data_IF_158899338432
#
_entry.id   IF_158899338432
#
_cell.length_a   1.000
_cell.length_b   1.000
_cell.length_c   1.000
_cell.angle_alpha   90.00
_cell.angle_beta   90.00
_cell.angle_gamma   90.00
#
_symmetry.space_group_name_H-M   'P 1'
#
loop_
_entity.id
_entity.type
_entity.pdbx_description
1 polymer ?
#
# COMPACT_ATOMS: atom_id res chain seq x y z
N UNK A 1 -12.55 -3.52 -8.92
CA UNK A 1 -11.50 -4.85 -8.52
C UNK A 1 -11.95 -3.80 -6.68
N UNK A 2 -11.12 -4.70 -5.79
CA UNK A 2 -10.91 -4.17 -4.15
C UNK A 2 -9.40 -3.63 -4.36
N UNK A 3 -9.26 -2.30 -4.29
CA UNK A 3 -8.06 -2.04 -4.01
C UNK A 3 -7.88 -1.69 -2.51
N UNK A 4 -6.64 -2.33 -1.91
CA UNK A 4 -6.34 -1.95 0.20
C UNK A 4 -5.16 -1.06 -0.32
N UNK A 5 -4.98 0.29 0.63
CA UNK A 5 -3.92 0.78 0.72
C UNK A 5 -3.36 1.11 1.83
N UNK A 6 -1.91 0.54 2.26
CA UNK A 6 -2.02 0.46 3.84
C UNK A 6 -0.71 1.45 3.92
N UNK A 7 -0.86 3.28 4.63
CA UNK A 7 -0.21 4.27 4.44
C UNK A 7 -0.72 4.85 5.96
N UNK A 8 0.48 5.99 6.39
CA UNK A 8 0.59 6.73 6.95
C UNK A 8 -0.86 7.44 8.00
N UNK A 9 -0.66 7.51 8.65
CA UNK A 9 -1.65 9.04 9.23
C UNK A 9 -0.99 10.55 9.03
N UNK A 10 -1.55 11.31 8.63
CA UNK A 10 -0.88 12.88 8.84
C UNK A 10 -1.49 13.77 9.80
N UNK A 11 -2.90 13.18 10.22
CA UNK A 11 -3.60 14.08 11.56
C UNK A 11 -3.93 15.09 10.81
N UNK A 12 -3.81 16.41 12.04
CA UNK A 12 -4.14 17.80 11.18
C UNK A 12 -2.79 18.38 10.52
N UNK A 13 -1.85 17.60 10.24
CA UNK A 13 -0.53 18.06 8.95
C UNK A 13 -1.64 17.71 7.54
N UNK A 14 -1.86 16.50 7.25
CA UNK A 14 -2.15 16.40 6.02
C UNK A 14 -3.46 16.99 5.84
N UNK A 15 -4.27 17.73 6.70
CA UNK A 15 -5.58 18.44 6.51
C UNK A 15 -4.55 19.76 6.30
N UNK A 16 -3.72 20.04 6.97
CA UNK A 16 -3.09 21.32 6.95
C UNK A 16 -2.39 21.42 5.35
N UNK A 17 -1.78 20.21 5.24
CA UNK A 17 -0.95 20.56 3.49
C UNK A 17 -1.94 19.32 2.82
N UNK A 18 -2.38 19.92 1.99
CA UNK A 18 -3.45 18.47 1.05
C UNK A 18 -2.27 17.93 -0.16
N UNK A 19 -1.38 18.74 -0.26
CA UNK A 19 0.16 17.52 -1.29
C UNK A 19 0.52 16.64 -0.29
N UNK A 20 0.57 16.48 1.11
CA UNK A 20 1.02 15.53 1.58
C UNK A 20 -0.24 13.99 1.30
N UNK A 21 0.10 13.37 -0.43
CA UNK A 21 -0.57 12.57 -0.55
C UNK A 21 -0.46 11.09 0.29
N UNK A 22 0.71 10.72 0.04
CA UNK A 22 0.75 9.12 0.66
C UNK A 22 -0.07 9.15 2.56
N UNK A 23 -1.02 10.22 3.00
CA UNK A 23 -1.56 10.19 3.85
C UNK A 23 -2.72 8.91 3.77
N UNK A 24 -3.31 8.68 4.79
CA UNK A 24 -4.73 7.86 4.97
C UNK A 24 -5.86 9.01 4.65
N UNK A 25 -5.44 10.48 4.85
CA UNK A 25 -6.29 11.35 4.60
C UNK A 25 -6.32 11.70 3.03
N UNK A 26 -5.42 12.08 2.36
CA UNK A 26 -5.55 12.25 1.47
C UNK A 26 -5.10 11.41 -0.07
N UNK A 27 -5.16 9.70 0.54
CA UNK A 27 -5.27 8.62 -0.40
C UNK A 27 -4.84 9.03 -1.75
N UNK A 28 -3.43 9.26 -1.64
CA UNK A 28 -2.26 9.07 -3.29
C UNK A 28 -3.24 10.18 -3.92
N UNK A 29 -4.36 10.78 -3.55
CA UNK A 29 -4.91 11.61 -4.92
C UNK A 29 -5.85 10.55 -5.88
N UNK A 30 -5.72 9.38 -5.11
CA UNK A 30 -6.76 8.37 -6.34
C UNK A 30 -8.12 7.85 -6.06
N UNK A 31 -8.66 8.74 -4.67
CA UNK A 31 -10.19 8.27 -4.16
C UNK A 31 -11.23 8.15 -5.62
N UNK A 32 -11.25 9.16 -6.04
CA UNK A 32 -12.36 9.77 -6.62
C UNK A 32 -11.91 9.27 -8.37
N UNK A 33 -11.20 8.71 -8.49
CA UNK A 33 -10.08 7.94 -10.20
C UNK A 33 -10.42 6.76 -9.85
N UNK A 34 -10.54 5.90 -8.89
CA UNK A 34 -10.74 4.66 -8.51
C UNK A 34 -12.69 4.53 -8.41
N UNK A 35 -13.19 5.14 -7.36
CA UNK A 35 -14.43 5.45 -7.62
C UNK A 35 -14.93 5.62 -8.84
N UNK A 36 -14.80 6.25 -10.13
CA UNK A 36 -15.40 7.02 -10.93
C UNK A 36 -15.42 5.93 -11.97
N UNK A 37 -14.34 4.48 -11.49
CA UNK A 37 -14.15 3.33 -12.59
C UNK A 37 -14.85 2.17 -11.76
N UNK A 38 -15.78 2.67 -11.01
CA UNK A 38 -16.35 1.02 -10.27
C UNK A 38 -15.39 0.30 -9.23
N UNK A 39 -14.48 0.74 -8.83
CA UNK A 39 -13.34 0.19 -7.90
C UNK A 39 -14.06 0.76 -6.56
N UNK A 40 -13.43 -0.43 -5.56
CA UNK A 40 -13.61 -0.48 -4.02
C UNK A 40 -11.93 -0.07 -3.54
N UNK A 41 -12.10 1.28 -3.06
CA UNK A 41 -10.85 1.38 -2.70
C UNK A 41 -10.80 1.70 -0.93
N UNK A 42 -10.68 0.61 -0.16
CA UNK A 42 -10.01 1.14 0.99
C UNK A 42 -8.51 1.34 2.00
N UNK A 43 -8.56 2.50 2.26
CA UNK A 43 -7.26 2.93 2.75
C UNK A 43 -7.05 3.50 4.25
N UNK A 44 -6.22 2.35 4.48
CA UNK A 44 -5.88 2.40 6.94
C UNK A 44 -4.69 2.61 7.09
N UNK A 45 -4.82 3.05 8.19
CA UNK A 45 -2.80 2.75 8.69
C UNK A 45 -3.11 1.21 9.43
N UNK A 46 -4.06 0.77 10.14
CA UNK A 46 -4.42 -0.43 10.71
C UNK A 46 -3.33 -1.48 10.26
N UNK A 47 -2.27 -1.78 10.34
CA UNK A 47 -1.48 -3.02 9.65
C UNK A 47 -1.34 -4.16 11.13
N UNK A 48 -1.18 -4.08 11.82
CA UNK A 48 -0.46 -4.32 13.11
C UNK A 48 -1.36 -5.89 13.66
N UNK A 49 -1.31 -7.17 13.98
CA UNK A 49 -2.19 -7.52 14.62
C UNK A 49 -3.31 -8.18 13.79
N UNK A 50 -4.15 -9.60 14.27
CA UNK A 50 -5.02 -10.22 13.83
C UNK A 50 -5.97 -9.48 13.37
N UNK A 51 -6.61 -8.15 14.04
CA UNK A 51 -7.68 -7.45 14.02
C UNK A 51 -7.76 -5.86 13.06
N UNK A 52 -6.19 -6.14 12.40
CA UNK A 52 -5.93 -4.62 11.82
C UNK A 52 -6.67 -5.42 10.35
N UNK A 53 -6.89 -3.70 10.35
CA UNK A 53 -7.60 -3.86 8.47
C UNK A 53 -6.81 -4.14 7.13
N UNK A 54 -5.47 -4.27 7.45
CA UNK A 54 -4.97 -4.81 6.95
C UNK A 54 -5.21 -6.63 6.73
N UNK A 55 -5.33 -7.31 7.68
CA UNK A 55 -5.11 -8.39 8.16
C UNK A 55 -6.71 -8.56 7.33
N UNK A 56 -7.91 -8.19 7.91
CA UNK A 56 -8.71 -8.00 7.33
C UNK A 56 -9.51 -8.16 5.83
N UNK A 57 -8.51 -7.02 5.35
CA UNK A 57 -8.84 -6.90 3.72
C UNK A 57 -7.88 -7.50 2.93
N UNK A 58 -7.09 -7.76 3.31
CA UNK A 58 -5.71 -8.45 2.26
C UNK A 58 -6.67 -9.73 1.80
N UNK A 59 -7.56 -11.03 2.73
CA UNK A 59 -7.95 -11.80 2.36
C UNK A 59 -8.64 -12.04 0.53
N UNK A 60 -9.05 -10.30 0.66
CA UNK A 60 -10.02 -10.40 -0.41
C UNK A 60 -9.83 -9.26 -1.75
N UNK A 61 -9.10 -8.50 -1.08
CA UNK A 61 -7.89 -7.64 -2.23
C UNK A 61 -7.09 -7.73 -3.39
N UNK A 62 -7.44 -7.22 -4.67
CA UNK A 62 -6.95 -7.69 -5.76
C UNK A 62 -5.96 -6.66 -5.79
N UNK A 63 -5.36 -5.71 -5.54
CA UNK A 63 -4.44 -4.55 -5.18
C UNK A 63 -4.35 -4.36 -3.89
N UNK A 64 -2.74 -4.59 -3.56
CA UNK A 64 -2.40 -3.69 -2.02
C UNK A 64 -1.54 -2.75 -2.62
N UNK A 65 -2.10 -1.40 -2.37
CA UNK A 65 -0.59 -0.28 -2.19
C UNK A 65 -0.05 -0.67 -0.82
N UNK A 66 1.43 -0.26 -0.75
CA UNK A 66 2.19 0.06 0.81
C UNK A 66 2.67 1.06 0.74
N UNK A 67 3.95 1.45 1.49
CA UNK A 67 4.82 2.76 1.49
C UNK A 67 5.70 1.88 2.72
N UNK A 68 7.28 2.34 2.21
CA UNK A 68 8.31 2.04 2.79
C UNK A 68 8.18 2.94 4.33
N UNK A 69 7.43 3.73 4.48
CA UNK A 69 7.71 4.69 5.72
C UNK A 69 6.59 4.03 6.60
N UNK A 70 5.54 3.29 6.74
CA UNK A 70 4.50 2.67 7.35
C UNK A 70 4.83 1.48 6.68
N UNK A 71 5.33 0.56 6.44
CA UNK A 71 5.17 -0.49 5.63
C UNK A 71 4.25 -1.62 6.41
N UNK A 72 3.20 -2.01 5.66
CA UNK A 72 2.33 -3.09 5.60
C UNK A 72 2.73 -4.20 4.95
N UNK A 73 3.78 -4.94 5.79
CA UNK A 73 4.72 -6.31 5.99
C UNK A 73 3.52 -7.61 5.34
N UNK A 74 4.09 -7.47 4.07
CA UNK A 74 2.68 -8.73 3.36
C UNK A 74 4.15 -10.09 3.69
N UNK A 75 3.89 -10.61 4.64
CA UNK A 75 4.14 -11.86 4.98
C UNK A 75 4.01 -13.42 3.76
N UNK A 76 4.51 -14.14 4.24
CA UNK A 76 4.14 -15.10 3.17
C UNK A 76 2.64 -16.39 3.46
N UNK A 77 2.69 -15.71 5.02
CA UNK A 77 1.27 -16.08 5.48
C UNK A 77 -0.20 -15.31 5.62
N UNK A 78 0.22 -14.42 4.79
CA UNK A 78 -0.87 -13.07 4.85
C UNK A 78 -1.01 -13.39 3.36
N UNK A 79 0.30 -13.84 2.60
CA UNK A 79 -0.24 -14.19 1.03
C UNK A 79 -0.84 -15.20 0.62
N UNK A 80 -0.84 -16.02 1.46
CA UNK A 80 -1.49 -17.66 1.00
C UNK A 80 -3.01 -17.18 1.92
N UNK A 81 -3.58 -16.23 2.64
CA UNK A 81 -4.75 -15.84 2.79
C UNK A 81 -5.40 -14.96 1.81
N UNK A 82 -4.63 -14.61 0.88
CA UNK A 82 -4.45 -13.48 0.12
C UNK A 82 -5.27 -14.15 -1.51
N UNK A 83 -6.58 -14.21 -1.31
CA UNK A 83 -7.23 -15.63 -2.25
C UNK A 83 -7.25 -14.58 -3.86
N UNK A 84 -7.27 -13.10 -3.97
CA UNK A 84 -7.12 -12.50 -5.20
C UNK A 84 -6.41 -11.78 -5.62
N UNK A 85 -5.39 -11.56 -4.81
CA UNK A 85 -3.79 -10.95 -4.48
C UNK A 85 -3.38 -10.86 -6.00
N UNK A 86 -2.81 -10.19 -6.88
CA UNK A 86 -2.89 -9.75 -7.92
C UNK A 86 -1.35 -9.10 -8.60
N UNK A 87 -1.60 -7.93 -7.56
CA UNK A 87 -0.12 -6.89 -7.99
C UNK A 87 -0.25 -6.07 -6.16
N UNK A 88 1.07 -6.02 -6.32
CA UNK A 88 1.02 -5.12 -4.60
C UNK A 88 2.71 -3.65 -5.63
N UNK A 89 1.63 -2.54 -4.91
CA UNK A 89 2.49 -1.57 -5.61
C UNK A 89 3.44 -0.80 -3.92
N UNK A 90 4.30 -0.80 -4.17
CA UNK A 90 5.34 0.19 -3.15
C UNK A 90 5.00 1.60 -3.79
N UNK A 91 3.96 2.85 -3.04
CA UNK A 91 3.94 3.85 -3.26
C UNK A 91 5.48 4.77 -2.53
N UNK A 92 6.28 4.73 -3.53
CA UNK A 92 7.76 4.87 -3.03
C UNK A 92 9.11 3.97 -3.96
N UNK A 93 9.91 3.50 -3.31
CA UNK A 93 11.29 2.69 -3.55
C UNK A 93 11.39 1.84 -2.30
N UNK A 94 11.34 0.72 -2.45
CA UNK A 94 12.17 -0.09 -1.40
C UNK A 94 10.47 -1.34 -1.12
N UNK A 95 10.79 -2.66 -1.37
CA UNK A 95 9.96 -3.67 -1.35
C UNK A 95 10.27 -4.67 -0.63
N UNK A 96 10.73 -4.15 0.44
CA UNK A 96 11.52 -5.55 0.87
C UNK A 96 10.65 -6.03 2.28
N UNK A 97 9.41 -4.89 2.57
CA UNK A 97 8.91 -5.67 3.39
C UNK A 97 7.53 -6.21 3.09
N UNK A 98 7.61 -7.08 1.23
CA UNK A 98 6.61 -8.34 0.84
C UNK A 98 8.09 -8.97 0.44
N UNK A 99 6.92 -10.62 1.08
CA UNK A 99 8.09 -11.60 1.15
C UNK A 99 8.00 -12.20 -0.64
N UNK A 100 9.25 -11.33 -1.46
CA UNK A 100 9.43 -11.51 -2.92
C UNK A 100 9.12 -12.95 -3.61
N UNK A 101 9.52 -14.10 -2.42
CA UNK A 101 9.82 -15.64 -2.77
C UNK A 101 8.54 -15.85 -2.68
N UNK A 102 7.62 -15.73 -1.87
CA UNK A 102 6.31 -16.05 -1.67
C UNK A 102 5.07 -15.33 -2.82
N UNK A 103 5.82 -14.04 -3.31
CA UNK A 103 4.74 -13.27 -4.50
C UNK A 103 5.47 -14.41 -6.10
N UNK A 104 6.17 -14.58 -5.77
CA UNK A 104 6.69 -15.12 -6.89
C UNK A 104 6.21 -16.61 -7.31
N UNK A 105 6.20 -17.13 -6.04
CA UNK A 105 5.65 -18.67 -5.89
C UNK A 105 3.66 -18.50 -5.83
N UNK A 106 3.02 -17.59 -6.18
CA UNK A 106 1.40 -17.15 -5.96
C UNK A 106 1.34 -16.52 -7.60
N UNK A 107 2.23 -15.97 -8.55
CA UNK A 107 2.46 -15.15 -9.32
C UNK A 107 2.12 -13.97 -9.14
N UNK A 108 1.67 -13.60 -8.00
CA UNK A 108 1.58 -11.58 -8.00
C UNK A 108 2.90 -10.63 -7.93
N UNK A 109 2.53 -10.16 -8.92
CA UNK A 109 3.07 -8.64 -9.53
C UNK A 109 3.66 -7.95 -8.03
N UNK A 110 4.97 -7.50 -7.94
CA UNK A 110 5.35 -6.27 -7.32
C UNK A 110 6.17 -5.34 -8.20
N UNK A 111 5.37 -3.97 -7.89
CA UNK A 111 6.10 -3.18 -8.78
C UNK A 111 6.58 -1.99 -7.52
N UNK A 112 6.77 -1.13 -7.80
CA UNK A 112 7.44 -0.04 -6.93
C UNK A 112 7.31 1.38 -8.07
N UNK A 113 8.22 2.75 -7.42
CA UNK A 113 8.08 3.86 -8.49
C UNK A 113 9.56 3.95 -8.84
N UNK A 114 10.14 3.19 -9.11
CA UNK A 114 11.77 3.24 -9.38
C UNK A 114 12.10 4.62 -10.06
N UNK A 115 12.94 5.57 -8.94
CA UNK A 115 13.83 6.50 -9.18
C UNK A 115 12.81 8.11 -8.93
N UNK A 116 11.22 7.57 -7.91
CA UNK A 116 10.58 8.84 -7.66
C UNK A 116 11.47 9.27 -6.47
N UNK A 117 12.20 9.09 -5.65
CA UNK A 117 12.77 9.70 -4.82
C UNK A 117 14.00 9.69 -4.68
N UNK A 118 14.93 9.06 -5.77
CA UNK A 118 15.85 8.84 -5.50
C UNK A 118 16.91 10.27 -5.26
N UNK A 119 16.88 11.27 -5.95
CA UNK A 119 17.44 12.76 -5.40
C UNK A 119 17.12 13.09 -4.23
N UNK A 120 16.13 13.17 -3.58
CA UNK A 120 15.61 13.40 -2.47
C UNK A 120 16.46 12.54 -1.30
N UNK A 121 16.53 11.32 -1.08
CA UNK A 121 17.66 10.27 -0.67
C UNK A 121 18.67 10.76 -0.90
N UNK A 122 19.34 11.06 -1.55
CA UNK A 122 20.99 11.16 -1.91
C UNK A 122 21.34 12.84 -1.37
N UNK A 123 19.90 13.56 -1.18
CA UNK A 123 20.38 15.31 -0.68
C UNK A 123 20.38 14.77 0.77
N UNK A 124 19.64 13.32 1.69
CA UNK A 124 19.56 13.78 2.71
C UNK A 124 20.73 13.06 3.34
N UNK A 125 21.60 11.93 2.89
CA UNK A 125 22.69 11.22 3.22
C UNK A 125 23.74 12.06 3.18
#
# INVERSE_FOLDING_TARGET
MKVLAILYNGFKAAQQEPRLLGTVENKLGLSEWLKARGHEFIVSSSKEGPDSDFQKHIEDAEVLITTPFHPGYLTRDLIQKAKNLKICITAGVGSDHIDLDAAVDHNIQVLEVSGSNVTSVAEHA
#
